data_IF_029965559023
#
_entry.id   IF_029965559023
#
_cell.length_a   1.000
_cell.length_b   1.000
_cell.length_c   1.000
_cell.angle_alpha   90.00
_cell.angle_beta   90.00
_cell.angle_gamma   90.00
#
_symmetry.space_group_name_H-M   'P 1'
#
loop_
_entity.id
_entity.type
_entity.pdbx_description
1 polymer ?
#
# COMPACT_ATOMS: atom_id res chain seq x y z
N UNK A 1 92.13 54.94 15.22
CA UNK A 1 90.25 54.52 14.87
C UNK A 1 90.36 53.26 13.77
N UNK A 2 90.24 52.23 14.85
CA UNK A 2 89.52 50.88 14.26
C UNK A 2 88.52 50.21 15.53
N UNK A 3 87.56 50.70 15.30
CA UNK A 3 86.84 49.86 16.03
C UNK A 3 85.04 50.10 15.65
N UNK A 4 84.61 50.00 14.71
CA UNK A 4 83.36 49.60 14.58
C UNK A 4 82.94 48.79 13.13
N UNK A 5 83.82 48.08 12.50
CA UNK A 5 83.05 47.38 11.04
C UNK A 5 82.85 45.66 11.42
N UNK A 6 83.40 45.14 13.19
CA UNK A 6 83.12 43.91 13.48
C UNK A 6 82.00 43.57 14.15
N UNK A 7 81.63 44.37 14.55
CA UNK A 7 79.84 44.79 15.36
C UNK A 7 79.00 44.75 14.43
N UNK A 8 78.89 45.15 13.47
CA UNK A 8 78.06 44.61 12.68
C UNK A 8 77.08 43.28 12.07
N UNK A 9 78.73 42.88 11.63
CA UNK A 9 78.61 41.05 11.33
C UNK A 9 77.97 40.81 12.12
N UNK A 10 77.96 40.50 13.63
CA UNK A 10 77.89 40.06 14.40
C UNK A 10 76.42 39.51 14.64
N UNK A 11 76.03 41.20 14.47
CA UNK A 11 74.46 41.93 14.91
C UNK A 11 73.73 40.72 13.40
N UNK A 12 74.04 40.69 12.22
CA UNK A 12 73.36 40.30 11.20
C UNK A 12 73.10 38.33 11.58
N UNK A 13 74.10 38.12 11.81
CA UNK A 13 74.14 36.65 11.91
C UNK A 13 73.30 36.29 12.84
N UNK A 14 73.31 36.21 14.28
CA UNK A 14 72.29 36.53 15.08
C UNK A 14 70.79 36.49 14.65
N UNK A 15 70.21 37.49 14.15
CA UNK A 15 69.21 37.63 13.45
C UNK A 15 69.04 36.83 12.95
N UNK A 16 70.03 36.13 12.01
CA UNK A 16 69.69 34.89 10.88
C UNK A 16 68.85 34.23 11.21
N UNK A 17 69.98 33.36 12.82
CA UNK A 17 69.34 31.72 13.57
C UNK A 17 68.34 32.45 13.90
N UNK A 18 67.89 33.45 14.57
CA UNK A 18 66.31 33.69 15.17
C UNK A 18 65.55 33.33 13.96
N UNK A 19 65.37 34.19 12.46
CA UNK A 19 64.15 34.08 11.73
C UNK A 19 64.32 32.61 11.35
N UNK A 20 65.49 31.75 11.32
CA UNK A 20 65.47 29.79 11.14
C UNK A 20 64.58 29.29 12.44
N UNK A 21 64.69 29.33 13.79
CA UNK A 21 64.03 29.52 14.68
C UNK A 21 62.73 29.79 14.66
N UNK A 22 62.33 31.19 14.53
CA UNK A 22 61.10 31.54 14.03
C UNK A 22 60.16 30.50 12.61
N UNK A 23 60.70 30.35 11.87
CA UNK A 23 60.53 29.65 10.41
C UNK A 23 60.16 28.10 11.13
N UNK A 24 61.07 27.74 12.20
CA UNK A 24 60.60 25.86 12.72
C UNK A 24 59.61 26.08 13.12
N UNK A 25 59.09 26.96 13.83
CA UNK A 25 58.60 27.33 15.29
C UNK A 25 56.98 27.50 14.02
N UNK A 26 57.27 28.13 13.64
CA UNK A 26 55.76 28.23 12.13
C UNK A 26 55.37 26.75 11.65
N UNK A 27 56.57 26.44 10.65
CA UNK A 27 56.13 24.92 10.48
C UNK A 27 55.29 24.00 11.36
N UNK A 28 56.57 23.87 12.27
CA UNK A 28 55.73 22.67 13.54
C UNK A 28 54.16 22.86 13.80
N UNK A 29 53.67 24.59 13.69
CA UNK A 29 52.46 25.08 14.32
C UNK A 29 51.80 24.75 13.35
N UNK A 30 52.03 25.00 11.85
CA UNK A 30 51.52 24.91 10.64
C UNK A 30 50.94 23.28 10.68
N UNK A 31 51.77 22.44 10.60
CA UNK A 31 51.95 20.88 10.67
C UNK A 31 51.46 20.67 11.94
N UNK A 32 50.98 20.76 13.32
CA UNK A 32 50.18 20.73 14.09
C UNK A 32 48.87 21.01 14.13
N UNK A 33 48.64 22.26 13.46
CA UNK A 33 47.32 22.37 13.04
C UNK A 33 46.41 21.65 12.07
N UNK A 34 47.04 21.01 10.85
CA UNK A 34 46.60 20.39 9.78
C UNK A 34 46.62 19.34 10.14
N UNK A 35 47.44 18.18 11.04
CA UNK A 35 47.01 16.78 11.84
C UNK A 35 45.68 17.22 12.54
N UNK A 36 45.50 18.40 13.20
CA UNK A 36 44.17 18.68 13.97
C UNK A 36 42.66 18.60 12.92
N UNK A 37 42.92 19.02 11.79
CA UNK A 37 42.32 19.39 10.49
C UNK A 37 42.18 18.01 10.25
N UNK A 38 43.09 17.11 10.29
CA UNK A 38 42.71 15.63 9.85
C UNK A 38 41.91 15.15 10.78
N UNK A 39 42.31 14.77 12.41
CA UNK A 39 41.55 13.97 12.66
C UNK A 39 40.33 14.70 13.38
N UNK A 40 40.15 16.08 13.19
CA UNK A 40 38.47 16.80 13.46
C UNK A 40 37.68 15.91 12.06
N UNK A 41 37.98 16.12 10.43
CA UNK A 41 37.36 15.46 9.63
C UNK A 41 37.53 14.40 9.33
N UNK A 42 38.06 13.11 9.86
CA UNK A 42 38.13 11.68 10.33
C UNK A 42 37.02 11.46 11.34
N UNK A 43 36.70 12.11 12.23
CA UNK A 43 36.20 11.62 13.26
C UNK A 43 34.21 12.50 12.98
N UNK A 44 34.65 13.12 11.99
CA UNK A 44 33.13 13.66 11.35
C UNK A 44 32.50 12.83 10.47
N UNK A 45 33.98 12.50 9.57
CA UNK A 45 33.83 10.98 8.35
C UNK A 45 33.13 9.99 9.17
N UNK A 46 33.87 9.69 10.62
CA UNK A 46 33.27 8.30 10.94
C UNK A 46 31.83 8.20 11.72
N UNK A 47 31.69 9.49 12.27
CA UNK A 47 29.74 9.91 12.81
C UNK A 47 28.87 10.19 11.54
N UNK A 48 29.44 10.11 10.10
CA UNK A 48 28.41 10.20 9.10
C UNK A 48 28.59 8.77 8.62
N UNK A 49 29.43 8.44 8.82
CA UNK A 49 28.83 7.03 8.57
C UNK A 49 28.55 5.98 9.11
N UNK A 50 28.87 6.14 10.39
CA UNK A 50 28.11 5.30 11.60
C UNK A 50 26.49 5.40 11.54
N UNK A 51 26.24 7.00 11.01
CA UNK A 51 24.59 7.31 11.20
C UNK A 51 24.06 6.72 9.58
N UNK A 52 24.86 7.07 8.71
CA UNK A 52 24.32 6.12 7.23
C UNK A 52 24.31 4.64 7.59
N UNK A 53 24.88 3.98 8.10
CA UNK A 53 24.88 2.75 8.27
C UNK A 53 23.71 2.66 9.02
N UNK A 54 23.24 3.09 9.85
CA UNK A 54 22.07 3.29 11.10
C UNK A 54 21.01 3.73 10.42
N UNK A 55 20.86 4.54 9.14
CA UNK A 55 19.96 4.91 8.56
C UNK A 55 19.84 3.72 7.48
N UNK A 56 20.40 3.08 6.81
CA UNK A 56 20.01 2.13 5.94
C UNK A 56 19.59 0.76 6.78
N UNK A 57 20.45 0.25 8.08
CA UNK A 57 19.65 -0.81 8.51
C UNK A 57 17.81 -0.63 9.11
N UNK A 58 17.70 0.69 9.25
CA UNK A 58 16.25 1.12 9.71
C UNK A 58 15.28 0.99 8.59
N UNK A 59 15.94 1.26 7.19
CA UNK A 59 15.47 1.79 6.13
C UNK A 59 15.22 -0.03 5.45
N UNK A 60 16.03 -0.22 5.74
CA UNK A 60 15.56 -2.45 5.35
C UNK A 60 14.95 -2.56 6.22
N UNK A 61 14.79 -2.71 7.63
CA UNK A 61 14.06 -3.05 8.64
C UNK A 61 12.64 -2.64 8.55
N UNK A 62 12.33 -1.65 8.18
CA UNK A 62 10.81 -0.85 7.77
C UNK A 62 10.22 -1.19 6.66
N UNK A 63 11.38 -1.56 5.19
CA UNK A 63 10.84 -2.22 4.11
C UNK A 63 10.68 -3.69 4.68
N UNK A 64 11.40 -4.43 4.82
CA UNK A 64 10.95 -5.93 5.63
C UNK A 64 9.62 -5.91 5.53
N UNK A 65 9.19 -5.14 6.80
CA UNK A 65 7.98 -5.06 7.85
C UNK A 65 6.91 -4.44 7.05
N UNK A 66 6.87 -3.48 5.89
CA UNK A 66 5.51 -2.63 4.58
C UNK A 66 5.56 -4.50 4.15
N UNK A 67 6.53 -5.28 4.01
CA UNK A 67 6.57 -6.47 2.73
C UNK A 67 5.65 -7.44 3.62
N UNK A 68 5.92 -7.36 5.02
CA UNK A 68 5.18 -8.76 5.52
C UNK A 68 3.29 -8.54 5.94
N UNK A 69 3.66 -6.41 5.94
CA UNK A 69 2.38 -6.33 6.18
C UNK A 69 1.56 -6.37 4.94
N UNK A 70 1.92 -6.08 3.46
CA UNK A 70 1.46 -6.09 2.64
C UNK A 70 1.17 -7.58 2.60
N UNK A 71 1.75 -8.63 2.32
CA UNK A 71 1.65 -10.20 2.57
C UNK A 71 0.25 -10.59 3.03
N UNK A 72 0.05 -9.77 4.65
CA UNK A 72 -1.11 -10.23 5.46
C UNK A 72 -1.67 -9.81 5.14
N UNK A 73 -1.88 -8.35 4.86
CA UNK A 73 -3.10 -7.80 3.89
C UNK A 73 -3.87 -8.54 2.68
N UNK A 74 -3.04 -8.96 2.29
CA UNK A 74 -3.28 -9.97 0.95
C UNK A 74 -4.12 -11.11 0.99
N UNK A 75 -3.61 -11.55 2.08
CA UNK A 75 -4.25 -13.04 2.84
C UNK A 75 -5.51 -13.05 3.20
N UNK A 76 -5.63 -11.54 4.07
CA UNK A 76 -7.10 -10.80 4.70
C UNK A 76 -8.16 -10.80 3.66
N UNK A 77 -7.58 -10.14 2.70
CA UNK A 77 -8.67 -10.01 1.65
C UNK A 77 -8.84 -10.95 0.69
N UNK A 78 -8.28 -11.96 0.66
CA UNK A 78 -8.43 -13.50 -0.01
C UNK A 78 -9.40 -13.99 0.55
N UNK A 79 -9.48 -14.02 2.03
CA UNK A 79 -10.42 -14.89 3.19
C UNK A 79 -11.59 -14.12 2.86
N UNK A 80 -11.57 -12.49 3.00
CA UNK A 80 -12.88 -11.97 2.74
C UNK A 80 -13.82 -12.51 2.01
N UNK A 81 -13.10 -12.46 0.62
CA UNK A 81 -13.60 -12.62 -0.81
C UNK A 81 -14.27 -14.07 -0.78
N UNK A 82 -13.69 -15.38 0.26
CA UNK A 82 -14.11 -16.33 0.28
C UNK A 82 -15.39 -16.42 1.03
N UNK A 83 -15.35 -15.80 2.38
CA UNK A 83 -16.32 -15.41 3.05
C UNK A 83 -17.52 -14.83 2.74
N UNK A 84 -17.46 -13.83 1.73
CA UNK A 84 -18.29 -13.37 1.41
C UNK A 84 -18.95 -13.71 0.27
N UNK A 85 -18.33 -14.57 -0.75
CA UNK A 85 -18.91 -15.39 -1.87
C UNK A 85 -19.55 -16.68 -0.73
N UNK A 86 -19.26 -17.25 -0.10
CA UNK A 86 -20.03 -18.48 1.14
C UNK A 86 -21.15 -17.98 0.99
N UNK A 87 -21.33 -16.63 2.16
CA UNK A 87 -22.31 -16.16 2.57
C UNK A 87 -23.86 -15.31 1.58
N UNK A 88 -23.34 -15.01 0.36
CA UNK A 88 -23.99 -15.02 -0.68
C UNK A 88 -24.80 -16.41 -0.83
N UNK A 89 -23.86 -17.22 -1.21
CA UNK A 89 -24.26 -18.75 -1.98
C UNK A 89 -25.20 -19.09 -0.95
N UNK A 90 -24.70 -19.04 0.19
CA UNK A 90 -26.02 -19.95 1.41
C UNK A 90 -27.26 -19.37 1.17
N UNK A 91 -27.32 -17.53 1.17
CA UNK A 91 -28.32 -16.80 1.35
C UNK A 91 -29.40 -16.89 0.15
N UNK A 92 -28.75 -16.62 -1.04
CA UNK A 92 -29.58 -17.45 -2.25
C UNK A 92 -30.08 -18.83 -2.09
N UNK A 93 -29.14 -19.96 -1.47
CA UNK A 93 -29.91 -21.20 -1.72
C UNK A 93 -30.84 -21.25 -0.18
N UNK A 94 -30.79 -20.49 1.14
CA UNK A 94 -32.00 -19.87 1.85
C UNK A 94 -33.04 -19.83 1.30
N UNK A 95 -32.60 -18.40 0.67
CA UNK A 95 -34.23 -18.13 -0.05
C UNK A 95 -34.74 -18.63 -1.27
N UNK A 96 -34.01 -19.94 -2.01
CA UNK A 96 -34.65 -20.15 -3.53
C UNK A 96 -35.04 -21.40 -2.61
N UNK A 97 -34.36 -21.99 -1.56
CA UNK A 97 -34.93 -22.99 -0.90
C UNK A 97 -36.44 -22.88 -0.25
N UNK A 98 -36.46 -21.77 0.50
CA UNK A 98 -38.22 -21.89 1.19
C UNK A 98 -39.05 -21.22 0.30
N UNK A 99 -38.69 -20.76 -0.86
CA UNK A 99 -39.46 -20.12 -1.88
C UNK A 99 -39.98 -21.32 -3.03
N UNK A 100 -39.19 -22.52 -2.74
CA UNK A 100 -39.01 -23.65 -3.81
C UNK A 100 -38.85 -23.33 -5.56
N UNK A 101 -38.16 -22.53 -5.12
CA UNK A 101 -37.86 -21.79 -6.71
C UNK A 101 -37.04 -23.22 -7.58
N UNK A 102 -37.71 -23.25 -8.83
CA UNK A 102 -36.81 -24.32 -9.95
C UNK A 102 -35.65 -23.69 -10.54
N UNK A 103 -34.99 -24.93 -11.28
CA UNK A 103 -33.40 -24.24 -12.04
C UNK A 103 -33.75 -22.96 -12.62
N UNK A 104 -34.94 -23.06 -13.25
CA UNK A 104 -35.24 -21.84 -14.56
C UNK A 104 -35.61 -20.64 -13.49
N UNK A 105 -36.09 -20.77 -12.25
CA UNK A 105 -36.31 -19.33 -11.53
C UNK A 105 -35.22 -18.97 -11.10
N UNK A 106 -34.53 -20.01 -9.91
CA UNK A 106 -32.98 -19.79 -9.61
C UNK A 106 -32.08 -18.90 -11.02
N UNK A 107 -32.00 -19.33 -12.40
CA UNK A 107 -31.14 -18.88 -13.02
C UNK A 107 -31.89 -17.56 -13.67
N UNK A 108 -32.99 -16.99 -13.41
CA UNK A 108 -33.90 -15.90 -14.09
C UNK A 108 -33.52 -15.07 -12.90
N UNK A 109 -33.59 -15.58 -11.65
CA UNK A 109 -32.93 -14.40 -10.31
C UNK A 109 -31.92 -14.25 -10.09
N UNK A 110 -30.88 -14.82 -10.86
CA UNK A 110 -29.48 -14.59 -10.48
C UNK A 110 -29.11 -13.67 -12.12
N UNK A 111 -29.55 -13.84 -13.04
CA UNK A 111 -29.65 -12.75 -13.94
C UNK A 111 -29.69 -11.31 -13.48
N UNK A 112 -31.51 -11.42 -13.24
CA UNK A 112 -32.12 -10.41 -12.47
C UNK A 112 -30.90 -9.42 -11.53
N UNK A 113 -30.32 -10.09 -10.95
CA UNK A 113 -29.43 -9.81 -9.50
C UNK A 113 -28.30 -8.77 -10.08
N UNK A 114 -27.59 -9.20 -11.40
CA UNK A 114 -26.50 -9.14 -11.98
C UNK A 114 -26.14 -7.76 -11.78
N UNK A 115 -25.10 -6.77 -11.17
CA UNK A 115 -24.61 -5.41 -11.76
C UNK A 115 -23.62 -5.47 -12.22
N UNK A 116 -22.93 -4.00 -13.14
CA UNK A 116 -21.95 -4.16 -13.28
C UNK A 116 -21.44 -5.06 -14.32
N UNK A 117 -20.18 -4.90 -14.19
CA UNK A 117 -19.13 -6.25 -15.02
C UNK A 117 -19.69 -7.86 -14.82
N UNK A 118 -20.85 -8.33 -14.25
CA UNK A 118 -21.20 -9.36 -14.07
C UNK A 118 -21.99 -9.26 -15.08
N UNK A 119 -22.52 -8.27 -15.26
CA UNK A 119 -23.98 -8.54 -16.59
C UNK A 119 -23.66 -8.44 -17.78
N UNK A 120 -21.77 -8.25 -18.26
CA UNK A 120 -21.10 -8.41 -19.42
C UNK A 120 -21.25 -10.25 -19.77
N UNK A 121 -21.09 -10.60 -18.77
CA UNK A 121 -20.98 -12.03 -18.78
C UNK A 121 -22.12 -12.42 -19.73
N UNK A 122 -23.14 -11.76 -19.53
CA UNK A 122 -24.36 -12.41 -20.30
C UNK A 122 -24.24 -12.07 -21.56
N UNK A 123 -23.42 -11.19 -22.09
CA UNK A 123 -23.28 -10.93 -23.57
C UNK A 123 -23.01 -12.39 -24.55
N UNK A 124 -22.25 -13.30 -24.11
CA UNK A 124 -21.59 -14.56 -23.86
C UNK A 124 -22.72 -15.63 -24.44
N UNK A 125 -23.67 -15.36 -23.15
CA UNK A 125 -24.80 -16.63 -23.67
C UNK A 125 -25.75 -16.20 -24.48
N UNK A 126 -26.30 -17.22 -25.04
CA UNK A 126 -27.08 -17.46 -26.34
C UNK A 126 -28.35 -17.07 -25.00
N UNK A 127 -29.86 -16.46 -25.27
CA UNK A 127 -30.89 -15.97 -24.66
C UNK A 127 -31.83 -17.35 -24.01
N UNK A 128 -31.90 -18.71 -25.10
CA UNK A 128 -32.23 -19.89 -24.71
C UNK A 128 -31.27 -20.67 -23.55
N UNK A 129 -30.42 -20.13 -23.37
CA UNK A 129 -28.86 -20.69 -22.15
C UNK A 129 -29.18 -19.82 -21.26
N UNK A 130 -30.04 -18.62 -20.80
CA UNK A 130 -30.19 -17.72 -20.10
C UNK A 130 -31.33 -18.16 -19.27
N UNK A 131 -31.70 -19.11 -19.15
CA UNK A 131 -33.09 -20.10 -17.56
C UNK A 131 -32.11 -21.44 -17.24
N UNK A 132 -31.01 -21.60 -17.84
CA UNK A 132 -29.85 -22.66 -17.21
C UNK A 132 -28.88 -22.27 -16.12
N UNK A 133 -29.31 -22.51 -15.34
CA UNK A 133 -28.54 -22.16 -14.02
C UNK A 133 -26.77 -22.57 -14.52
N UNK A 134 -26.72 -23.09 -14.56
CA UNK A 134 -24.86 -23.52 -14.66
C UNK A 134 -24.45 -23.42 -15.83
N UNK A 135 -25.12 -22.94 -17.18
CA UNK A 135 -24.33 -22.16 -17.65
C UNK A 135 -24.30 -20.62 -17.73
N UNK A 136 -24.62 -19.70 -16.57
CA UNK A 136 -24.65 -18.75 -16.07
C UNK A 136 -23.73 -18.89 -14.74
N UNK A 137 -23.72 -19.97 -14.16
CA UNK A 137 -22.75 -20.37 -12.92
C UNK A 137 -21.29 -20.28 -13.66
N UNK A 138 -21.01 -21.19 -14.16
CA UNK A 138 -19.94 -21.42 -15.20
C UNK A 138 -19.29 -20.53 -15.94
N UNK A 139 -19.84 -19.46 -16.67
CA UNK A 139 -19.77 -18.33 -17.15
C UNK A 139 -19.43 -17.55 -16.28
N UNK A 140 -20.03 -17.32 -15.37
CA UNK A 140 -19.24 -16.11 -13.93
C UNK A 140 -17.84 -17.01 -13.55
N UNK A 141 -18.30 -18.04 -13.34
CA UNK A 141 -16.91 -19.32 -13.04
C UNK A 141 -15.69 -18.64 -13.82
N UNK A 142 -15.79 -18.60 -14.99
CA UNK A 142 -15.05 -18.85 -15.96
C UNK A 142 -14.32 -17.30 -15.81
N UNK A 143 -14.96 -16.01 -15.95
CA UNK A 143 -14.51 -14.92 -16.02
C UNK A 143 -14.14 -14.45 -14.48
N UNK A 144 -15.31 -14.74 -13.51
CA UNK A 144 -14.29 -14.47 -11.87
C UNK A 144 -13.63 -15.39 -10.95
N UNK A 145 -13.94 -16.39 -11.71
CA UNK A 145 -13.16 -17.31 -11.08
C UNK A 145 -11.40 -17.50 -10.60
N UNK A 146 -10.98 -16.57 -9.56
CA UNK A 146 -10.35 -17.35 -8.37
C UNK A 146 -8.59 -17.21 -9.19
N UNK A 147 -8.44 -17.17 -10.28
CA UNK A 147 -6.70 -16.58 -10.68
C UNK A 147 -6.42 -15.59 -11.49
N UNK A 148 -7.21 -14.80 -11.98
CA UNK A 148 -6.72 -13.47 -13.02
C UNK A 148 -7.22 -12.56 -12.24
N UNK A 149 -8.30 -12.54 -11.87
CA UNK A 149 -9.14 -11.06 -11.35
C UNK A 149 -8.35 -10.43 -9.64
N UNK A 150 -8.04 -11.65 -8.66
CA UNK A 150 -7.39 -11.11 -8.01
C UNK A 150 -5.94 -10.51 -8.26
N UNK A 151 -5.01 -11.33 -9.54
CA UNK A 151 -4.15 -10.12 -9.54
C UNK A 151 -4.23 -9.36 -10.03
N UNK A 152 -5.33 -9.00 -11.32
CA UNK A 152 -5.44 -7.70 -11.71
C UNK A 152 -5.72 -6.69 -10.28
N UNK A 153 -6.79 -6.54 -9.64
CA UNK A 153 -7.18 -6.31 -8.13
C UNK A 153 -6.12 -5.44 -7.15
N UNK A 154 -5.03 -7.10 -7.64
CA UNK A 154 -4.12 -7.10 -6.40
C UNK A 154 -3.37 -5.36 -6.65
N UNK A 155 -3.25 -5.73 -8.32
CA UNK A 155 -2.01 -4.45 -8.71
C UNK A 155 -2.71 -3.09 -8.80
N UNK A 156 -3.79 -2.99 -9.08
CA UNK A 156 -4.38 -1.83 -8.90
C UNK A 156 -4.32 -1.11 -7.88
N UNK A 157 -4.82 -1.53 -6.75
CA UNK A 157 -4.32 -1.60 -5.45
C UNK A 157 -3.01 -1.55 -4.69
N UNK A 158 -1.93 -2.39 -5.03
CA UNK A 158 -0.88 -2.12 -5.02
C UNK A 158 0.07 -0.69 -5.42
N UNK A 159 -0.61 0.08 -6.56
CA UNK A 159 -0.49 0.80 -6.87
C UNK A 159 -0.71 2.15 -6.94
N UNK A 160 -2.26 2.02 -6.41
CA UNK A 160 -3.05 3.02 -5.81
C UNK A 160 -2.48 3.47 -4.35
N UNK A 161 -1.97 5.32 -4.82
CA UNK A 161 -1.73 5.89 -3.50
C UNK A 161 -2.66 7.09 -3.42
N UNK A 162 -2.82 7.91 -2.50
CA UNK A 162 -3.71 9.01 -2.01
C UNK A 162 -2.84 10.33 -3.46
N UNK A 163 -3.15 10.85 -4.18
CA UNK A 163 -3.03 11.45 -5.20
C UNK A 163 -2.59 13.38 -4.29
N UNK A 164 -2.12 13.98 -4.82
CA UNK A 164 -1.85 15.21 -4.43
C UNK A 164 -3.08 15.95 -4.88
N UNK A 165 -3.92 16.31 -3.31
CA UNK A 165 -4.97 17.14 -3.41
C UNK A 165 -6.80 16.39 -3.56
N UNK A 166 -6.42 15.06 -3.64
CA UNK A 166 -7.24 13.71 -3.06
C UNK A 166 -7.70 13.67 -1.75
N UNK A 167 -8.75 13.82 -1.54
CA UNK A 167 -9.52 13.98 -0.39
C UNK A 167 -9.49 11.94 0.05
N UNK A 168 -9.49 11.75 1.45
CA UNK A 168 -9.09 10.77 2.08
C UNK A 168 -10.83 9.77 1.75
N UNK A 169 -11.85 10.55 1.84
CA UNK A 169 -13.22 10.22 1.45
C UNK A 169 -13.02 9.64 0.12
N UNK A 170 -12.52 10.48 -1.25
CA UNK A 170 -12.94 9.98 -2.61
C UNK A 170 -11.65 8.43 -2.50
N UNK A 171 -10.55 8.48 -2.03
CA UNK A 171 -9.90 7.48 -2.49
C UNK A 171 -10.57 6.26 -1.25
N UNK A 172 -11.40 6.71 -0.53
CA UNK A 172 -12.23 5.81 0.30
C UNK A 172 -13.09 5.08 -0.30
N UNK A 173 -14.06 6.23 -1.51
CA UNK A 173 -15.15 5.30 -2.31
C UNK A 173 -13.93 4.80 -3.09
N UNK A 174 -12.93 4.86 -3.24
CA UNK A 174 -12.58 4.73 -5.02
C UNK A 174 -12.12 3.13 -4.58
N UNK A 175 -11.55 2.59 -3.50
CA UNK A 175 -11.07 1.69 -3.04
C UNK A 175 -12.41 0.49 -2.68
N UNK A 176 -14.21 1.30 -2.13
CA UNK A 176 -14.60 0.59 -1.59
C UNK A 176 -15.64 0.17 -2.53
N UNK A 177 -15.34 1.36 -4.06
CA UNK A 177 -15.86 0.39 -5.75
C UNK A 177 -15.58 -0.66 -5.80
N UNK A 178 -14.19 -0.74 -5.68
CA UNK A 178 -13.74 -2.21 -5.81
C UNK A 178 -14.23 -3.06 -5.14
N UNK A 179 -14.88 -3.08 -3.93
CA UNK A 179 -15.77 -3.64 -2.59
C UNK A 179 -17.21 -4.04 -3.45
N UNK A 180 -17.80 -3.77 -4.52
CA UNK A 180 -18.97 -3.91 -5.38
C UNK A 180 -19.22 -4.89 -6.18
N UNK A 181 -18.78 -6.19 -5.90
CA UNK A 181 -20.14 -6.78 -5.80
C UNK A 181 -21.18 -7.11 -4.74
N UNK A 182 -21.38 -6.07 -4.46
CA UNK A 182 -22.77 -6.28 -3.17
C UNK A 182 -23.99 -7.09 -4.34
N UNK A 183 -24.58 -8.36 -4.44
CA UNK A 183 -25.54 -9.04 -4.97
C UNK A 183 -26.38 -8.44 -3.72
N UNK A 184 -26.75 -7.56 -3.79
CA UNK A 184 -27.71 -7.33 -2.36
C UNK A 184 -28.92 -8.01 -3.03
N UNK A 185 -29.67 -8.94 -2.20
CA UNK A 185 -30.75 -9.22 -2.52
C UNK A 185 -31.77 -8.69 -1.58
N UNK A 186 -32.23 -7.66 -2.14
CA UNK A 186 -33.05 -6.99 -1.58
C UNK A 186 -34.00 -7.12 -2.51
N UNK A 187 -34.57 -8.00 -2.79
CA UNK A 187 -35.72 -8.16 -3.74
C UNK A 187 -37.47 -7.94 -2.81
N UNK A 188 -38.10 -6.89 -2.25
CA UNK A 188 -39.01 -6.25 -1.82
C UNK A 188 -39.70 -6.37 -3.55
N UNK A 189 -40.88 -7.79 -2.83
CA UNK A 189 -42.42 -7.84 -3.86
C UNK A 189 -42.65 -8.14 -5.26
N UNK A 190 -42.64 -9.01 -5.69
CA UNK A 190 -43.27 -9.11 -6.92
C UNK A 190 -44.48 -10.15 -6.30
N UNK A 191 -45.34 -9.73 -6.20
CA UNK A 191 -46.89 -10.10 -6.20
C UNK A 191 -47.17 -11.59 -6.33
N UNK A 192 -47.83 -12.39 -5.66
CA UNK A 192 -49.02 -12.84 -5.78
C UNK A 192 -49.64 -13.16 -4.69
N UNK A 193 -50.27 -12.73 -2.99
CA UNK A 193 -51.38 -13.53 -2.74
C UNK A 193 -51.47 -13.14 -1.33
N UNK A 194 -51.94 -12.10 -1.20
CA UNK A 194 -52.72 -11.61 0.58
C UNK A 194 -53.25 -12.62 1.04
N UNK A 195 -52.76 -13.05 2.23
CA UNK A 195 -53.63 -13.37 3.63
C UNK A 195 -53.02 -13.08 4.98
N UNK A 196 -53.80 -12.08 5.63
CA UNK A 196 -52.93 -11.41 6.65
C UNK A 196 -52.29 -12.26 7.64
N UNK A 197 -51.48 -11.71 8.24
CA UNK A 197 -51.33 -11.70 9.84
C UNK A 197 -50.48 -10.71 10.00
N UNK A 198 -51.41 -9.53 10.84
CA UNK A 198 -50.98 -8.83 12.07
C UNK A 198 -49.63 -9.25 13.05
N UNK A 199 -48.60 -9.03 13.05
CA UNK A 199 -48.18 -8.32 14.32
C UNK A 199 -46.66 -7.82 14.50
N UNK A 200 -46.32 -6.99 14.10
CA UNK A 200 -45.42 -6.27 15.42
C UNK A 200 -44.48 -7.04 15.59
N UNK A 201 -43.37 -6.99 14.69
CA UNK A 201 -41.61 -6.54 15.20
C UNK A 201 -40.85 -6.13 14.66
N UNK A 202 -40.73 -4.81 14.78
CA UNK A 202 -39.86 -4.03 14.78
C UNK A 202 -38.22 -4.18 14.46
N UNK A 203 -37.62 -4.73 13.24
CA UNK A 203 -35.91 -4.41 13.57
C UNK A 203 -35.79 -3.37 12.45
N UNK A 204 -35.85 -2.00 12.24
CA UNK A 204 -35.02 -1.13 12.06
C UNK A 204 -33.85 -1.55 12.68
N UNK A 205 -32.53 -1.50 11.94
CA UNK A 205 -31.03 -0.82 11.76
C UNK A 205 -30.19 -0.55 11.02
N UNK A 206 -30.10 0.31 10.40
CA UNK A 206 -28.68 0.48 10.12
C UNK A 206 -27.88 -0.23 8.73
N UNK A 207 -27.48 0.24 7.71
CA UNK A 207 -26.72 1.47 7.12
C UNK A 207 -26.78 2.50 6.65
N UNK A 208 -25.99 3.31 6.64
CA UNK A 208 -26.06 4.12 5.88
C UNK A 208 -25.08 5.34 5.31
N UNK A 209 -24.70 5.61 3.96
CA UNK A 209 -23.75 6.14 3.33
C UNK A 209 -22.41 6.13 2.95
#
# INVERSE_FOLDING_TARGET
MVKTRSQATMADSGNAELLALLAEMKKSMEAGQEEMRIGQEEMKKGMEKGRDEMRVHVETQVKGIKEHVNTCIGKIEENIQSVKREINETQFDVVSSSNGWTGRVKASQLVASLRGSATEVLQGIPAGNLTDLTTIERALESRFGDSHLTQFYRTELKTRRQKPGESLQVLAADVERHRFLDVCILWFDSGTSFRKLNYRSRLVLLFHQ
#
